data_IF_714066142274
#
_entry.id   IF_714066142274
#
_cell.length_a   1.000
_cell.length_b   1.000
_cell.length_c   1.000
_cell.angle_alpha   90.00
_cell.angle_beta   90.00
_cell.angle_gamma   90.00
#
_symmetry.space_group_name_H-M   'P 1'
#
loop_
_entity.id
_entity.type
_entity.pdbx_description
1 polymer ?
#
# COMPACT_ATOMS: atom_id res chain seq x y z
N UNK A 1 10.25 -28.68 19.10
CA UNK A 1 10.17 -28.80 17.60
C UNK A 1 10.35 -27.45 16.47
N UNK A 2 10.69 -26.63 17.69
CA UNK A 2 10.79 -25.20 16.58
C UNK A 2 9.40 -25.03 15.60
N UNK A 3 8.05 -24.69 16.38
CA UNK A 3 6.80 -24.55 16.42
C UNK A 3 6.04 -24.18 17.25
N UNK A 4 5.91 -23.23 16.93
CA UNK A 4 4.62 -22.73 18.28
C UNK A 4 2.88 -23.19 17.71
N UNK A 5 2.71 -24.14 18.62
CA UNK A 5 1.42 -24.63 18.55
C UNK A 5 0.18 -23.65 18.92
N UNK A 6 -0.76 -23.86 18.80
CA UNK A 6 -2.46 -23.79 19.96
C UNK A 6 -1.84 -25.32 21.25
N UNK A 7 -2.31 -24.57 22.47
CA UNK A 7 -2.32 -25.42 23.64
C UNK A 7 -3.84 -25.20 24.25
N UNK A 8 -4.43 -26.59 24.12
CA UNK A 8 -5.75 -26.73 24.80
C UNK A 8 -5.56 -27.60 25.80
N UNK A 9 -6.42 -26.72 27.02
CA UNK A 9 -6.67 -27.10 28.59
C UNK A 9 -8.01 -27.58 28.53
N UNK A 10 -8.75 -28.52 29.03
CA UNK A 10 -9.71 -29.09 29.77
C UNK A 10 -9.86 -28.25 30.98
N UNK A 11 -11.43 -27.50 31.22
CA UNK A 11 -11.33 -26.67 31.99
C UNK A 11 -12.91 -26.68 31.98
N UNK A 12 -13.60 -26.68 33.10
CA UNK A 12 -15.02 -26.54 33.12
C UNK A 12 -15.50 -24.89 32.54
N UNK A 13 -14.69 -24.46 33.51
CA UNK A 13 -15.32 -23.02 32.25
C UNK A 13 -14.69 -22.46 30.95
N UNK A 14 -14.09 -23.55 30.68
CA UNK A 14 -14.10 -23.35 28.81
C UNK A 14 -14.63 -22.66 28.18
N UNK A 15 -14.39 -21.94 27.48
CA UNK A 15 -15.18 -21.08 26.12
C UNK A 15 -15.40 -22.27 24.91
N UNK A 16 -14.82 -23.25 24.89
CA UNK A 16 -14.67 -23.87 23.54
C UNK A 16 -14.92 -25.43 23.75
N UNK A 17 -15.60 -26.14 22.74
CA UNK A 17 -15.21 -27.71 22.96
C UNK A 17 -15.10 -27.68 21.44
N UNK A 18 -15.09 -29.54 21.89
CA UNK A 18 -14.84 -30.25 20.41
C UNK A 18 -15.92 -30.34 19.34
N UNK A 19 -15.48 -29.76 17.77
CA UNK A 19 -16.44 -29.94 17.05
C UNK A 19 -17.09 -31.58 16.98
N UNK A 20 -18.67 -31.58 16.68
CA UNK A 20 -19.11 -32.96 16.16
C UNK A 20 -18.41 -33.37 15.06
N UNK A 21 -18.50 -32.75 14.00
CA UNK A 21 -18.45 -32.93 12.34
C UNK A 21 -16.51 -33.49 12.51
N UNK A 22 -15.68 -32.54 13.02
CA UNK A 22 -14.37 -33.06 12.94
C UNK A 22 -13.45 -32.97 13.69
N UNK A 23 -12.64 -33.71 14.81
CA UNK A 23 -12.73 -33.61 16.13
C UNK A 23 -11.23 -32.91 16.55
N UNK A 24 -10.73 -32.21 15.29
CA UNK A 24 -9.36 -31.33 14.93
C UNK A 24 -9.89 -30.24 15.30
N UNK A 25 -10.93 -29.62 14.87
CA UNK A 25 -11.53 -28.54 15.04
C UNK A 25 -11.50 -27.65 16.79
N UNK A 26 -11.51 -27.18 16.92
CA UNK A 26 -12.50 -26.53 18.15
C UNK A 26 -13.92 -25.68 18.28
N UNK A 27 -14.85 -25.52 18.56
CA UNK A 27 -15.68 -24.65 18.27
C UNK A 27 -16.57 -24.22 20.21
N UNK A 28 -16.71 -22.64 19.55
CA UNK A 28 -17.45 -21.94 20.51
C UNK A 28 -18.31 -23.10 21.18
N UNK A 29 -18.50 -22.47 22.61
CA UNK A 29 -19.99 -23.12 23.63
C UNK A 29 -20.92 -22.48 22.79
N UNK A 30 -22.39 -22.86 22.82
CA UNK A 30 -23.36 -21.96 22.59
C UNK A 30 -24.21 -22.28 24.03
N UNK A 31 -25.29 -21.62 24.15
CA UNK A 31 -25.96 -21.23 25.93
C UNK A 31 -26.23 -23.03 26.57
N UNK A 32 -26.55 -23.64 24.86
CA UNK A 32 -27.16 -24.94 25.45
C UNK A 32 -26.05 -26.21 25.70
N UNK A 33 -25.00 -25.65 25.65
CA UNK A 33 -23.72 -26.57 26.23
C UNK A 33 -23.50 -26.75 27.59
N UNK A 34 -23.95 -27.31 28.24
CA UNK A 34 -24.68 -27.63 29.39
C UNK A 34 -23.44 -29.13 30.37
N UNK A 35 -23.08 -29.44 29.19
CA UNK A 35 -22.03 -31.08 29.58
C UNK A 35 -20.68 -30.73 28.67
N UNK A 36 -19.39 -30.89 29.10
CA UNK A 36 -17.99 -30.76 28.75
C UNK A 36 -17.72 -32.32 27.89
N UNK A 37 -16.65 -32.46 27.66
CA UNK A 37 -15.53 -31.60 28.39
C UNK A 37 -15.11 -30.49 27.53
N UNK A 38 -15.41 -29.16 28.25
CA UNK A 38 -14.59 -27.63 27.42
C UNK A 38 -13.55 -27.16 27.96
N UNK A 39 -12.71 -26.24 27.19
CA UNK A 39 -11.47 -26.42 27.02
C UNK A 39 -11.38 -24.80 26.55
N UNK A 40 -10.18 -24.60 27.38
CA UNK A 40 -9.18 -22.86 27.35
C UNK A 40 -8.13 -23.06 26.22
N UNK A 41 -8.18 -22.30 25.11
CA UNK A 41 -6.94 -22.30 24.11
C UNK A 41 -6.25 -21.58 24.56
N UNK A 42 -4.87 -21.50 24.06
CA UNK A 42 -3.79 -20.70 24.42
C UNK A 42 -2.64 -21.01 23.40
N UNK A 43 -2.01 -20.04 23.46
CA UNK A 43 -0.66 -20.18 22.78
C UNK A 43 0.13 -21.15 23.37
N UNK A 44 0.76 -21.92 22.40
CA UNK A 44 1.73 -22.63 23.03
C UNK A 44 2.97 -21.74 23.54
N UNK A 45 3.00 -22.13 25.47
CA UNK A 45 4.34 -21.26 25.86
C UNK A 45 4.15 -21.34 27.36
N UNK A 46 4.96 -21.25 28.24
CA UNK A 46 4.40 -20.68 29.55
C UNK A 46 3.74 -19.34 29.82
N UNK A 47 3.34 -19.50 31.06
CA UNK A 47 2.60 -18.48 32.14
C UNK A 47 3.55 -17.76 32.52
N UNK A 48 3.28 -16.55 32.74
CA UNK A 48 4.52 -15.77 33.13
C UNK A 48 3.51 -14.93 34.57
N UNK A 49 4.62 -15.36 35.78
CA UNK A 49 3.76 -14.86 37.35
C UNK A 49 2.77 -16.30 37.71
N UNK A 50 2.42 -17.52 37.45
CA UNK A 50 1.62 -18.24 37.70
C UNK A 50 2.10 -18.18 39.01
N UNK A 51 1.16 -18.13 39.34
CA UNK A 51 0.42 -18.59 40.93
C UNK A 51 -0.07 -19.57 41.48
N UNK A 52 -0.78 -20.56 40.71
CA UNK A 52 -1.06 -21.91 40.06
C UNK A 52 -2.73 -21.74 39.87
N UNK A 53 -3.22 -20.21 39.54
CA UNK A 53 -4.37 -19.84 39.30
C UNK A 53 -4.55 -19.39 37.98
N UNK A 54 -3.86 -17.57 38.10
CA UNK A 54 -4.00 -16.82 37.17
C UNK A 54 -3.30 -17.57 36.24
N UNK A 55 -3.59 -17.44 34.84
CA UNK A 55 -3.05 -18.02 33.39
C UNK A 55 -3.09 -17.11 32.31
N UNK A 56 -2.12 -15.81 32.86
CA UNK A 56 -1.40 -14.41 32.48
C UNK A 56 -1.14 -14.92 31.05
N UNK A 57 -1.18 -14.55 29.57
CA UNK A 57 -0.07 -14.67 28.73
C UNK A 57 0.79 -13.83 28.83
N UNK A 58 2.22 -13.95 28.98
CA UNK A 58 3.23 -12.93 29.05
C UNK A 58 2.83 -11.92 27.93
N UNK A 59 2.65 -10.65 27.67
CA UNK A 59 2.81 -9.82 26.74
C UNK A 59 4.37 -9.71 25.91
N UNK A 60 4.23 -9.32 24.79
CA UNK A 60 5.34 -9.24 24.37
C UNK A 60 6.55 -8.61 24.62
N UNK A 61 7.80 -8.72 24.93
CA UNK A 61 8.99 -8.17 25.80
C UNK A 61 9.71 -6.74 24.77
N UNK A 62 9.18 -6.81 23.72
CA UNK A 62 8.93 -5.63 23.07
C UNK A 62 8.03 -4.75 22.68
N UNK A 63 6.53 -4.97 22.67
CA UNK A 63 5.63 -4.72 22.26
C UNK A 63 5.35 -3.52 21.30
N UNK A 64 6.09 -3.61 20.32
CA UNK A 64 6.18 -2.64 19.20
C UNK A 64 5.64 -3.32 17.85
N UNK A 65 5.19 -2.01 17.58
CA UNK A 65 4.40 -2.43 15.85
C UNK A 65 5.35 -1.45 15.28
N UNK A 66 5.74 -1.70 14.01
CA UNK A 66 6.83 -0.72 13.84
C UNK A 66 5.77 -0.02 12.29
N UNK A 67 4.62 -0.76 12.30
CA UNK A 67 3.53 0.20 11.28
C UNK A 67 2.86 0.61 12.15
N UNK A 68 3.04 1.45 13.47
CA UNK A 68 2.23 2.38 13.99
C UNK A 68 3.42 3.82 14.75
N UNK A 69 4.71 3.70 14.14
CA UNK A 69 5.75 4.77 14.25
C UNK A 69 5.74 5.67 13.47
N UNK A 70 4.91 5.38 12.63
CA UNK A 70 5.19 6.45 11.21
C UNK A 70 4.67 8.84 11.94
N UNK A 71 5.16 9.22 11.67
CA UNK A 71 4.94 10.94 12.28
C UNK A 71 3.51 11.19 12.07
N UNK A 72 3.01 10.37 10.62
CA UNK A 72 1.68 10.80 10.16
C UNK A 72 0.86 10.56 11.22
N UNK A 73 -0.25 11.58 11.68
CA UNK A 73 -1.56 11.28 12.94
C UNK A 73 -0.74 10.03 13.88
N UNK A 74 0.41 10.10 14.42
CA UNK A 74 1.05 9.42 15.32
C UNK A 74 0.67 9.44 16.72
N UNK A 75 0.53 8.52 17.94
CA UNK A 75 -0.67 8.69 19.06
C UNK A 75 0.31 8.13 19.71
N UNK A 76 0.45 8.51 21.24
CA UNK A 76 1.19 7.41 22.34
C UNK A 76 0.49 6.35 22.47
N UNK A 77 1.66 5.38 23.23
CA UNK A 77 1.20 3.90 23.83
C UNK A 77 -0.33 3.65 23.97
N UNK A 78 -0.68 4.57 24.95
CA UNK A 78 -1.89 4.69 25.58
C UNK A 78 -2.99 5.08 24.91
N UNK A 79 -3.15 5.54 23.65
CA UNK A 79 -3.91 5.59 22.19
C UNK A 79 -4.18 4.30 21.55
N UNK A 80 -2.44 4.07 20.72
CA UNK A 80 -2.35 3.28 20.07
C UNK A 80 -0.92 2.25 20.17
N UNK A 81 -1.81 1.02 20.90
CA UNK A 81 -0.88 0.25 21.43
C UNK A 81 -0.06 -0.09 20.13
N UNK A 82 1.50 -0.53 20.88
CA UNK A 82 2.12 -0.86 19.55
C UNK A 82 3.71 0.78 18.98
N UNK A 83 3.04 1.53 19.62
CA UNK A 83 3.11 3.09 18.89
C UNK A 83 4.99 3.16 19.39
N UNK A 84 5.00 2.90 20.48
CA UNK A 84 6.66 2.90 21.29
C UNK A 84 6.59 4.61 21.89
N UNK A 85 7.65 4.73 22.46
CA UNK A 85 7.72 6.12 23.26
C UNK A 85 7.59 7.27 22.30
N UNK A 86 8.05 7.68 20.96
CA UNK A 86 7.76 8.77 20.33
C UNK A 86 7.88 8.19 18.59
N UNK A 87 7.28 8.91 18.16
CA UNK A 87 7.36 9.19 16.48
C UNK A 87 8.80 7.97 16.02
N UNK A 88 9.24 7.34 15.08
CA UNK A 88 10.25 6.63 14.96
C UNK A 88 11.54 6.46 15.78
N UNK A 89 10.81 5.74 17.19
CA UNK A 89 11.75 5.36 17.91
C UNK A 89 12.50 4.33 17.82
N UNK A 90 12.16 3.40 16.78
CA UNK A 90 12.94 2.39 16.12
C UNK A 90 13.70 2.84 14.81
N UNK A 91 15.12 1.99 15.35
CA UNK A 91 16.08 2.43 13.81
C UNK A 91 15.62 2.30 12.18
N UNK A 92 14.68 1.10 12.34
CA UNK A 92 14.52 0.29 11.29
C UNK A 92 13.23 1.39 10.57
N UNK A 93 12.36 1.96 10.99
CA UNK A 93 11.55 2.76 10.69
C UNK A 93 12.29 4.89 10.36
N UNK A 94 13.13 4.73 11.62
CA UNK A 94 14.12 5.56 10.93
C UNK A 94 14.74 5.72 9.13
N UNK A 95 15.48 4.16 9.36
CA UNK A 95 15.89 4.23 8.01
C UNK A 95 14.99 4.53 6.97
N UNK A 96 13.79 3.41 6.82
CA UNK A 96 13.10 3.75 6.20
C UNK A 96 12.67 5.46 6.02
N UNK A 97 12.18 5.89 6.38
CA UNK A 97 12.12 7.27 6.45
C UNK A 97 12.88 8.02 5.87
N UNK A 98 14.06 8.36 6.01
CA UNK A 98 15.43 8.72 5.78
C UNK A 98 15.73 8.45 4.74
N UNK A 99 15.88 7.18 3.70
CA UNK A 99 15.59 6.70 2.56
C UNK A 99 14.85 7.34 1.88
N UNK A 100 13.57 7.51 2.13
CA UNK A 100 11.96 7.66 1.06
C UNK A 100 12.29 9.26 1.03
N UNK A 101 12.58 10.17 2.17
CA UNK A 101 12.81 11.52 1.98
C UNK A 101 13.57 11.81 1.18
N UNK A 102 14.87 11.44 1.04
CA UNK A 102 16.35 11.76 0.03
C UNK A 102 15.82 10.95 -1.32
N UNK A 103 14.82 10.25 -1.41
CA UNK A 103 14.68 10.50 -2.89
C UNK A 103 12.86 11.19 -3.50
N UNK A 104 13.34 11.93 -4.20
CA UNK A 104 12.28 13.29 -4.80
C UNK A 104 11.84 12.68 -5.95
N UNK A 105 12.58 11.73 -6.72
CA UNK A 105 11.39 11.03 -7.64
C UNK A 105 10.69 9.79 -7.48
N UNK A 106 10.13 9.49 -6.18
CA UNK A 106 9.18 8.40 -5.59
C UNK A 106 7.68 8.90 -6.13
N UNK A 107 7.34 7.90 -7.14
CA UNK A 107 5.92 8.25 -7.61
C UNK A 107 4.93 7.44 -6.74
N UNK A 108 5.20 6.70 -6.27
CA UNK A 108 4.16 5.46 -5.63
C UNK A 108 4.96 4.71 -4.85
N UNK A 109 4.26 3.85 -3.91
CA UNK A 109 4.40 3.07 -2.82
C UNK A 109 3.78 1.88 -2.77
N UNK A 110 4.28 0.67 -2.61
CA UNK A 110 4.00 -0.61 -2.37
C UNK A 110 4.33 -1.18 -1.06
N UNK A 111 3.66 -1.50 0.31
CA UNK A 111 4.06 -2.19 1.37
C UNK A 111 3.27 -3.76 1.58
N UNK A 112 4.37 -4.77 1.59
CA UNK A 112 3.62 -6.05 1.89
C UNK A 112 3.77 -6.70 3.15
N UNK A 113 2.33 -6.90 3.19
CA UNK A 113 1.86 -7.18 4.46
C UNK A 113 1.21 -8.96 4.89
N UNK A 114 0.72 -9.55 5.74
CA UNK A 114 0.06 -10.85 5.46
C UNK A 114 -0.46 -10.80 7.11
N UNK A 115 -1.45 -11.51 6.73
CA UNK A 115 -2.73 -11.97 5.97
C UNK A 115 -3.74 -11.54 5.72
N UNK A 116 -4.67 -11.80 4.70
CA UNK A 116 -5.92 -11.53 4.42
C UNK A 116 -6.06 -11.63 2.70
N UNK A 117 -5.49 -11.44 1.96
CA UNK A 117 -6.09 -11.20 0.73
C UNK A 117 -6.56 -10.57 0.17
N UNK A 118 -6.21 -9.11 0.45
CA UNK A 118 -6.51 -7.57 0.17
C UNK A 118 -5.77 -6.81 -0.22
N UNK A 119 -6.20 -5.65 -0.81
CA UNK A 119 -5.39 -4.41 -1.24
C UNK A 119 -5.80 -3.22 -0.22
N UNK A 120 -5.55 -2.73 0.38
CA UNK A 120 -5.75 -1.67 1.04
C UNK A 120 -5.23 -0.46 1.04
N UNK A 121 -6.17 0.88 1.22
CA UNK A 121 -5.55 2.45 1.27
C UNK A 121 -5.73 3.02 1.77
N UNK A 122 -5.24 4.15 1.93
CA UNK A 122 -5.77 5.25 2.77
C UNK A 122 -6.49 5.88 2.65
N UNK A 123 -6.55 6.22 3.69
CA UNK A 123 -7.14 6.84 5.38
C UNK A 123 -7.26 5.27 6.41
N UNK A 124 -6.18 5.65 6.86
CA UNK A 124 -6.56 4.64 8.18
C UNK A 124 -7.02 5.18 9.29
N UNK A 125 -7.24 6.72 8.94
CA UNK A 125 -7.68 7.46 10.31
C UNK A 125 -8.94 8.61 9.93
N UNK A 126 -9.25 8.38 8.83
CA UNK A 126 -10.18 9.37 8.22
C UNK A 126 -10.87 8.66 6.85
N UNK A 127 -12.32 9.71 7.23
CA UNK A 127 -12.96 8.74 5.79
C UNK A 127 -12.51 9.66 4.81
N UNK A 128 -13.06 8.72 3.61
CA UNK A 128 -12.60 9.13 2.08
C UNK A 128 -12.96 10.79 1.80
N UNK A 129 -13.68 11.29 2.84
CA UNK A 129 -15.00 12.57 2.79
C UNK A 129 -13.38 13.51 2.74
N UNK A 130 -12.43 13.03 3.73
CA UNK A 130 -11.06 13.85 3.80
C UNK A 130 -9.86 14.21 2.65
N UNK A 131 -10.15 13.37 2.13
CA UNK A 131 -9.09 12.75 1.10
C UNK A 131 -9.42 13.97 -0.86
N UNK A 132 -8.54 14.62 -0.88
CA UNK A 132 -8.70 15.64 -2.30
C UNK A 132 -9.55 14.55 -3.23
N UNK A 133 -10.60 15.32 -4.22
CA UNK A 133 -11.18 14.33 -5.18
C UNK A 133 -10.60 13.53 -5.91
N UNK A 134 -9.67 14.12 -6.40
CA UNK A 134 -8.44 14.07 -7.49
C UNK A 134 -7.85 12.73 -6.88
N UNK A 135 -6.91 12.42 -6.05
CA UNK A 135 -6.18 11.56 -5.33
C UNK A 135 -7.18 10.22 -5.02
N UNK A 136 -8.45 10.92 -4.25
CA UNK A 136 -9.42 9.48 -3.98
C UNK A 136 -9.51 8.71 -5.04
N UNK A 137 -10.19 9.61 -6.88
CA UNK A 137 -10.88 8.81 -7.54
C UNK A 137 -9.30 8.29 -8.31
N UNK A 138 -8.07 8.51 -8.29
CA UNK A 138 -6.94 7.93 -8.91
C UNK A 138 -6.57 6.30 -7.98
N UNK A 139 -6.68 6.70 -6.29
CA UNK A 139 -6.79 5.59 -5.74
C UNK A 139 -7.93 4.24 -5.81
N UNK A 140 -9.18 4.87 -6.32
CA UNK A 140 -9.73 4.01 -6.61
C UNK A 140 -9.72 3.47 -8.46
N UNK A 141 -9.31 4.31 -9.18
CA UNK A 141 -8.83 3.58 -10.18
C UNK A 141 -7.40 2.71 -10.55
N UNK A 142 -6.59 3.19 -9.90
CA UNK A 142 -5.11 2.21 -9.10
C UNK A 142 -5.44 1.35 -8.63
N UNK A 143 -6.37 1.11 -7.26
CA UNK A 143 -6.91 -0.10 -6.47
C UNK A 143 -8.15 -0.84 -7.82
N UNK A 144 -8.67 -0.61 -8.39
CA UNK A 144 -9.60 -1.30 -9.48
C UNK A 144 -8.53 -2.32 -10.36
N UNK A 145 -7.47 -1.13 -10.87
CA UNK A 145 -6.55 -1.90 -11.86
C UNK A 145 -5.74 -3.04 -10.50
N UNK A 146 -5.37 -2.59 -9.31
CA UNK A 146 -5.55 -4.21 -8.24
C UNK A 146 -5.91 -5.32 -7.76
N UNK A 147 -7.45 -5.04 -8.21
CA UNK A 147 -8.30 -6.12 -8.29
C UNK A 147 -8.46 -6.98 -9.13
N UNK A 148 -7.81 -6.49 -10.35
CA UNK A 148 -7.93 -7.19 -11.91
C UNK A 148 -6.58 -7.86 -11.77
N UNK A 149 -5.82 -7.78 -11.35
CA UNK A 149 -4.31 -7.53 -11.25
C UNK A 149 -4.19 -9.02 -9.98
N UNK A 150 -4.50 -8.58 -9.28
CA UNK A 150 -4.00 -9.73 -8.00
C UNK A 150 -5.37 -10.44 -7.19
N UNK A 151 -6.60 -10.55 -8.57
CA UNK A 151 -7.38 -10.94 -8.05
C UNK A 151 -8.12 -10.94 -6.30
N UNK A 152 -7.61 -9.99 -6.21
CA UNK A 152 -8.47 -9.89 -4.28
C UNK A 152 -9.14 -8.27 -3.90
N UNK A 153 -10.05 -7.89 -3.17
CA UNK A 153 -10.25 -6.40 -2.99
C UNK A 153 -9.78 -5.76 -2.91
N UNK A 154 -9.86 -4.09 -3.04
CA UNK A 154 -9.16 -2.97 -2.66
C UNK A 154 -9.93 -2.41 -2.14
N UNK A 155 -9.71 -1.96 -0.30
CA UNK A 155 -10.29 -1.57 0.62
C UNK A 155 -9.83 -0.44 1.32
N UNK A 156 -10.52 0.74 1.58
CA UNK A 156 -10.27 1.43 2.68
C UNK A 156 -10.11 1.04 4.31
N UNK A 157 -8.99 1.39 4.80
CA UNK A 157 -8.79 1.15 5.85
C UNK A 157 -9.51 1.64 6.82
N UNK A 158 -9.81 2.57 6.68
CA UNK A 158 -11.12 3.41 7.46
C UNK A 158 -12.23 3.11 7.30
N UNK A 159 -13.19 2.16 6.16
CA UNK A 159 -14.55 2.43 5.65
C UNK A 159 -14.27 0.67 6.27
N UNK A 160 -13.22 -0.63 5.90
CA UNK A 160 -13.52 -1.78 5.47
C UNK A 160 -12.74 -2.40 6.53
N UNK A 161 -11.45 -2.31 7.03
CA UNK A 161 -10.23 -2.68 7.69
C UNK A 161 -10.01 -2.13 9.05
N UNK A 162 -11.05 -1.72 9.99
CA UNK A 162 -10.73 -0.95 11.41
C UNK A 162 -11.06 -2.70 12.09
N UNK A 163 -10.20 -2.76 13.55
CA UNK A 163 -9.88 -3.91 14.32
C UNK A 163 -11.25 -3.74 15.14
N UNK A 164 -11.75 -2.04 15.62
CA UNK A 164 -13.02 -1.77 16.35
C UNK A 164 -13.57 -0.90 15.32
N UNK A 165 -14.76 -0.62 15.68
CA UNK A 165 -15.54 0.29 14.96
C UNK A 165 -15.71 1.44 15.35
N UNK A 166 -15.10 2.00 16.60
CA UNK A 166 -15.03 3.01 17.54
C UNK A 166 -13.22 3.26 17.59
N UNK A 167 -12.62 2.82 17.11
CA UNK A 167 -10.83 3.22 16.92
C UNK A 167 -10.54 3.53 15.67
N UNK A 168 -9.47 4.20 15.46
CA UNK A 168 -9.02 4.36 14.20
C UNK A 168 -7.48 3.74 14.13
N UNK A 169 -6.26 3.46 13.08
CA UNK A 169 -5.09 3.30 13.30
C UNK A 169 -4.77 4.34 13.15
N UNK A 170 -3.78 4.63 13.99
CA UNK A 170 -2.72 5.75 13.92
C UNK A 170 -1.18 5.52 13.69
N UNK A 171 -0.25 5.97 12.81
CA UNK A 171 1.51 5.79 12.98
C UNK A 171 1.32 4.72 11.96
N UNK A 172 0.56 4.75 11.06
CA UNK A 172 0.52 3.81 9.66
C UNK A 172 1.95 4.16 8.24
N UNK A 173 2.66 3.68 7.64
CA UNK A 173 3.29 3.55 6.71
C UNK A 173 2.58 4.42 5.34
N UNK A 174 1.63 3.76 5.15
CA UNK A 174 0.71 4.25 3.98
C UNK A 174 0.59 5.50 3.38
N UNK A 175 -0.48 5.84 5.19
CA UNK A 175 -0.97 7.16 5.60
C UNK A 175 0.09 7.93 5.33
N UNK A 176 1.37 7.68 6.32
CA UNK A 176 2.21 8.90 6.08
C UNK A 176 2.97 8.85 4.49
N UNK A 177 3.57 7.89 3.90
CA UNK A 177 3.98 8.00 2.35
C UNK A 177 2.83 8.95 1.68
N UNK A 178 1.93 8.53 1.61
CA UNK A 178 0.75 9.35 0.85
C UNK A 178 0.39 10.98 1.76
N UNK A 179 0.59 11.48 3.27
CA UNK A 179 0.30 12.78 3.73
C UNK A 179 1.40 13.88 3.07
N UNK A 180 3.22 12.62 3.95
CA UNK A 180 4.30 13.51 3.94
C UNK A 180 5.08 13.51 2.53
N UNK A 181 5.07 12.50 1.84
CA UNK A 181 5.57 12.43 0.75
C UNK A 181 4.67 12.51 -0.37
N UNK A 182 3.35 13.04 -0.66
CA UNK A 182 2.36 13.10 -1.54
C UNK A 182 2.29 12.01 -2.48
N UNK A 183 2.43 10.99 -2.40
CA UNK A 183 2.55 9.69 -3.09
C UNK A 183 1.18 8.53 -2.98
N UNK A 184 0.80 8.24 -4.21
CA UNK A 184 -0.24 6.98 -3.47
C UNK A 184 1.19 5.92 -3.27
N UNK A 185 0.57 5.42 -1.88
CA UNK A 185 0.69 4.49 -1.08
C UNK A 185 -0.02 3.01 -1.01
N UNK A 186 -0.06 1.91 -1.21
CA UNK A 186 -1.01 1.03 -1.29
C UNK A 186 -0.18 -0.25 0.23
N UNK A 187 -1.38 -0.89 0.58
CA UNK A 187 -0.62 -2.03 1.49
C UNK A 187 -1.13 -3.64 1.13
N UNK A 188 -0.37 -4.29 0.67
CA UNK A 188 -1.05 -5.69 0.31
C UNK A 188 -1.30 -6.42 1.27
N UNK A 189 -2.25 -6.69 1.68
CA UNK A 189 -2.35 -7.99 2.54
C UNK A 189 -2.15 -9.28 1.65
N UNK A 190 -1.20 -9.97 1.74
CA UNK A 190 -0.67 -11.19 1.04
C UNK A 190 -1.50 -12.35 1.48
N UNK A 191 -1.68 -12.87 0.42
CA UNK A 191 -2.15 -14.60 0.90
C UNK A 191 -3.51 -14.65 1.11
N UNK A 192 -4.36 -15.61 1.45
CA UNK A 192 -5.45 -16.27 1.84
C UNK A 192 -5.86 -17.54 1.62
N UNK A 193 -5.35 -18.15 2.73
CA UNK A 193 -6.46 -19.55 2.94
C UNK A 193 -7.82 -19.84 2.76
N UNK A 194 -8.38 -18.70 3.34
CA UNK A 194 -10.03 -18.97 3.15
C UNK A 194 -10.39 -18.46 1.35
N UNK A 195 -9.56 -17.41 0.51
CA UNK A 195 -9.88 -17.58 -0.50
C UNK A 195 -9.83 -19.10 -1.11
N UNK A 196 -8.86 -19.87 -1.12
CA UNK A 196 -7.89 -21.12 -1.58
C UNK A 196 -8.84 -22.00 -1.47
N UNK A 197 -9.47 -22.18 0.06
CA UNK A 197 -10.73 -23.40 0.38
C UNK A 197 -11.99 -23.04 -0.04
N UNK A 198 -12.33 -21.76 -0.92
CA UNK A 198 -13.49 -21.43 -1.54
C UNK A 198 -14.39 -20.87 -0.65
N UNK A 199 -13.42 -20.15 0.63
CA UNK A 199 -14.60 -19.10 1.23
C UNK A 199 -14.68 -17.86 1.27
N UNK A 200 -16.28 -17.05 1.05
CA UNK A 200 -16.11 -15.80 0.78
C UNK A 200 -15.95 -14.95 1.94
N UNK A 201 -15.03 -13.92 2.25
CA UNK A 201 -14.77 -13.38 3.37
C UNK A 201 -15.77 -11.80 2.50
N UNK A 202 -16.21 -11.23 3.26
CA UNK A 202 -16.84 -9.93 2.92
C UNK A 202 -16.85 -9.19 3.85
N UNK A 203 -16.53 -9.43 5.12
CA UNK A 203 -15.58 -8.63 6.13
C UNK A 203 -14.53 -8.88 6.91
N UNK A 204 -13.76 -8.69 6.44
CA UNK A 204 -12.23 -9.11 7.00
C UNK A 204 -12.10 -9.22 8.69
N UNK A 205 -12.53 -8.27 9.26
CA UNK A 205 -12.36 -8.33 10.79
C UNK A 205 -12.71 -9.46 11.30
N UNK A 206 -14.22 -9.43 11.31
CA UNK A 206 -15.35 -10.00 11.64
C UNK A 206 -15.08 -11.65 11.58
N UNK A 207 -14.77 -11.86 10.25
CA UNK A 207 -13.71 -13.15 9.71
C UNK A 207 -13.02 -14.14 10.53
N UNK A 208 -12.23 -12.90 10.76
CA UNK A 208 -10.72 -13.20 11.74
C UNK A 208 -11.15 -13.29 13.24
N UNK A 209 -11.99 -12.76 13.38
CA UNK A 209 -12.68 -12.96 15.23
C UNK A 209 -13.60 -14.21 15.66
N UNK A 210 -14.24 -14.39 14.54
CA UNK A 210 -15.39 -15.00 14.71
C UNK A 210 -16.03 -15.71 13.18
N UNK A 211 -15.15 -16.87 13.03
CA UNK A 211 -15.50 -17.59 11.88
C UNK A 211 -16.05 -18.59 12.20
N UNK A 212 -17.04 -18.72 11.37
CA UNK A 212 -17.74 -20.10 11.53
C UNK A 212 -17.49 -21.58 10.92
N UNK A 213 -17.73 -22.68 11.96
CA UNK A 213 -17.52 -24.08 12.12
C UNK A 213 -17.51 -24.44 10.33
N UNK A 214 -18.43 -24.08 9.51
CA UNK A 214 -18.53 -24.35 8.08
C UNK A 214 -17.65 -23.98 7.50
N UNK A 215 -16.83 -22.61 7.40
CA UNK A 215 -15.63 -21.75 7.15
C UNK A 215 -14.37 -23.05 7.21
N UNK A 216 -14.39 -23.06 9.19
CA UNK A 216 -13.09 -23.93 8.74
C UNK A 216 -13.09 -24.97 8.58
N UNK A 217 -13.83 -25.59 8.49
CA UNK A 217 -14.13 -27.09 7.60
C UNK A 217 -14.13 -27.25 6.25
N UNK A 218 -14.34 -26.49 5.46
CA UNK A 218 -13.76 -25.91 4.18
C UNK A 218 -12.10 -26.01 3.91
N UNK A 219 -11.80 -25.13 5.14
CA UNK A 219 -10.50 -24.73 4.77
C UNK A 219 -9.35 -25.86 5.68
N UNK A 220 -9.90 -26.42 6.12
CA UNK A 220 -9.30 -27.70 6.92
C UNK A 220 -9.66 -28.98 5.87
N UNK A 221 -10.26 -29.21 5.06
CA UNK A 221 -10.61 -30.36 3.30
C UNK A 221 -9.57 -29.49 2.31
N UNK A 222 -9.75 -27.97 2.49
CA UNK A 222 -8.40 -27.84 1.61
C UNK A 222 -7.00 -28.34 1.75
N UNK A 223 -6.67 -27.96 3.44
CA UNK A 223 -5.26 -28.19 3.44
C UNK A 223 -5.21 -29.90 3.45
N UNK A 224 -6.41 -30.30 3.98
CA UNK A 224 -6.01 -32.04 3.55
C UNK A 224 -5.45 -32.70 2.62
N UNK A 225 -6.36 -31.93 1.19
CA UNK A 225 -6.10 -32.53 -0.14
C UNK A 225 -5.34 -31.55 -0.79
N UNK A 226 -4.39 -30.25 -0.07
CA UNK A 226 -3.64 -29.46 -1.24
C UNK A 226 -2.28 -29.33 -0.23
N UNK A 227 -2.27 -29.48 0.76
CA UNK A 227 -0.76 -29.81 1.73
C UNK A 227 -0.96 -31.07 2.61
N UNK A 228 -1.73 -32.17 1.98
CA UNK A 228 -1.50 -33.37 2.50
C UNK A 228 -1.66 -33.72 4.20
N UNK A 229 -2.35 -32.28 4.46
CA UNK A 229 -2.83 -32.72 6.25
C UNK A 229 -1.48 -31.73 6.79
N UNK A 230 -0.75 -31.12 6.10
CA UNK A 230 0.43 -30.79 7.09
C UNK A 230 0.56 -29.26 7.56
N UNK A 231 -0.90 -28.95 7.15
CA UNK A 231 -1.14 -27.47 7.74
C UNK A 231 -1.85 -27.02 9.04
N UNK A 232 -2.40 -27.92 9.59
CA UNK A 232 -2.76 -28.80 11.07
C UNK A 232 -2.22 -29.93 11.87
N UNK A 233 -1.48 -29.59 12.63
CA UNK A 233 -1.23 -30.44 13.60
C UNK A 233 -2.21 -31.23 14.87
N UNK A 234 -2.25 -32.51 14.79
CA UNK A 234 -3.52 -33.05 15.90
C UNK A 234 -3.20 -33.01 17.18
N UNK A 235 -4.13 -32.84 17.68
CA UNK A 235 -4.30 -32.72 19.32
C UNK A 235 -3.12 -33.89 19.91
N UNK A 236 -2.11 -33.85 20.36
CA UNK A 236 -1.59 -34.30 21.39
C UNK A 236 -1.27 -34.41 22.48
N UNK A 237 -1.49 -35.32 23.41
CA UNK A 237 -1.33 -34.89 25.23
C UNK A 237 0.19 -34.94 25.39
N UNK A 238 0.18 -34.01 26.23
CA UNK A 238 0.97 -33.48 27.15
C UNK A 238 1.00 -32.98 28.41
N UNK A 239 2.05 -33.17 29.16
CA UNK A 239 2.94 -32.71 30.52
C UNK A 239 3.29 -31.43 30.50
N UNK A 240 2.48 -30.24 30.85
CA UNK A 240 2.66 -28.77 30.98
C UNK A 240 3.35 -28.73 32.30
N UNK A 241 4.65 -28.34 32.42
CA UNK A 241 5.90 -28.02 33.58
C UNK A 241 4.66 -27.37 34.95
N UNK A 242 3.79 -25.82 34.15
CA UNK A 242 3.23 -25.30 35.23
C UNK A 242 1.13 -25.91 35.71
N UNK A 243 0.91 -26.23 34.78
CA UNK A 243 -0.43 -26.33 34.61
C UNK A 243 -1.27 -28.24 34.49
N UNK A 244 -0.06 -28.95 34.42
CA UNK A 244 -0.33 -30.62 34.48
C UNK A 244 -0.50 -31.04 33.12
N UNK A 245 -2.09 -31.20 32.71
CA UNK A 245 -2.39 -32.42 31.59
C UNK A 245 -3.24 -31.18 30.46
N UNK A 246 -2.62 -30.99 29.35
CA UNK A 246 -2.89 -30.45 28.34
C UNK A 246 -2.73 -31.16 27.11
N UNK A 247 -3.25 -30.39 25.75
CA UNK A 247 -3.35 -30.84 24.32
C UNK A 247 -2.35 -30.33 23.30
N UNK A 248 -1.50 -30.65 22.71
CA UNK A 248 -0.80 -29.37 21.72
C UNK A 248 -1.38 -29.73 20.51
N UNK A 249 -1.40 -29.00 19.48
CA UNK A 249 -2.14 -29.08 18.36
C UNK A 249 -2.24 -27.76 17.64
N UNK A 250 -3.45 -28.30 16.75
CA UNK A 250 -4.05 -26.74 16.11
C UNK A 250 -3.02 -26.54 14.66
N UNK A 251 -3.65 -25.18 14.31
CA UNK A 251 -3.26 -24.84 12.77
C UNK A 251 -1.73 -24.48 13.07
N UNK A 252 -1.32 -24.77 11.85
CA UNK A 252 0.28 -24.26 11.50
C UNK A 252 0.28 -22.93 11.08
N UNK A 253 0.36 -21.86 12.24
CA UNK A 253 -0.34 -20.56 11.46
C UNK A 253 0.38 -19.83 10.59
N UNK A 254 2.21 -19.74 10.99
CA UNK A 254 3.11 -19.41 10.25
C UNK A 254 3.32 -19.81 8.60
N UNK A 255 3.32 -21.03 8.04
CA UNK A 255 3.37 -21.64 6.68
C UNK A 255 1.71 -21.94 6.58
N UNK A 256 0.66 -21.51 6.71
CA UNK A 256 -0.49 -21.93 6.29
C UNK A 256 -1.56 -20.96 6.57
N UNK A 257 -1.41 -20.00 7.57
CA UNK A 257 -2.83 -18.79 7.56
C UNK A 257 -1.76 -17.65 7.11
N UNK A 258 -0.45 -17.42 7.71
CA UNK A 258 -0.18 -16.13 7.97
C UNK A 258 1.06 -16.26 6.57
N UNK A 259 1.98 -17.02 6.04
CA UNK A 259 2.11 -17.08 4.56
C UNK A 259 1.47 -18.41 4.14
N UNK A 260 2.16 -17.97 2.39
CA UNK A 260 1.84 -19.48 1.30
C UNK A 260 2.43 -20.21 1.64
N UNK A 261 1.85 -21.80 1.80
CA UNK A 261 3.05 -22.74 1.46
C UNK A 261 3.96 -22.89 0.50
N UNK A 262 5.07 -23.20 0.33
CA UNK A 262 6.13 -23.23 -0.37
C UNK A 262 5.51 -22.92 -2.37
N UNK A 263 4.68 -24.20 -2.04
CA UNK A 263 4.93 -24.37 -3.71
C UNK A 263 3.60 -23.13 -4.05
N UNK A 264 2.81 -22.79 -3.01
CA UNK A 264 2.20 -21.44 -3.74
C UNK A 264 3.17 -19.83 -3.95
N UNK A 265 4.35 -19.79 -2.81
CA UNK A 265 4.93 -18.57 -3.11
C UNK A 265 5.38 -17.99 -4.28
N UNK A 266 5.93 -18.55 -5.36
CA UNK A 266 6.06 -17.94 -6.15
C UNK A 266 4.79 -16.93 -7.05
N UNK A 267 3.73 -18.25 -6.95
CA UNK A 267 2.35 -17.25 -7.84
C UNK A 267 2.02 -15.98 -6.98
N UNK A 268 2.34 -16.05 -6.14
CA UNK A 268 1.34 -15.22 -5.06
C UNK A 268 2.62 -13.96 -5.32
N UNK A 269 4.02 -14.23 -5.05
CA UNK A 269 5.20 -13.40 -5.20
C UNK A 269 4.71 -12.53 -6.56
N UNK A 270 4.81 -14.09 -8.07
CA UNK A 270 4.95 -13.11 -9.45
C UNK A 270 2.94 -11.76 -9.41
N UNK A 271 1.87 -12.31 -8.74
CA UNK A 271 1.14 -11.45 -8.37
C UNK A 271 1.43 -9.92 -8.28
N UNK A 272 1.97 -10.15 -7.00
CA UNK A 272 2.40 -8.62 -6.07
C UNK A 272 3.11 -7.77 -7.05
N UNK A 273 4.36 -8.50 -7.65
CA UNK A 273 4.97 -7.50 -8.56
C UNK A 273 4.28 -7.45 -9.43
N UNK A 274 3.48 -7.90 -10.31
CA UNK A 274 2.96 -7.48 -11.49
C UNK A 274 1.99 -5.93 -11.17
N UNK A 275 1.21 -6.12 -9.64
CA UNK A 275 0.91 -5.14 -9.41
C UNK A 275 1.54 -3.91 -9.51
N UNK A 276 2.59 -4.03 -8.35
CA UNK A 276 3.53 -3.17 -8.16
C UNK A 276 4.02 -2.11 -10.03
N UNK A 277 4.57 -3.23 -10.66
CA UNK A 277 4.72 -2.82 -12.23
C UNK A 277 3.87 -2.12 -12.68
N UNK A 278 2.32 -2.00 -12.73
CA UNK A 278 1.15 -1.60 -12.75
C UNK A 278 1.27 -0.50 -12.38
N UNK A 279 0.97 -0.33 -10.80
CA UNK A 279 1.24 0.89 -10.24
C UNK A 279 2.29 1.81 -10.45
N UNK A 280 3.78 1.28 -10.74
CA UNK A 280 4.79 1.99 -10.97
C UNK A 280 5.14 2.36 -12.30
N UNK A 281 4.21 1.52 -13.70
CA UNK A 281 4.04 2.85 -14.98
C UNK A 281 3.17 3.47 -15.26
N UNK A 282 2.18 3.59 -13.81
CA UNK A 282 1.15 5.03 -13.39
C UNK A 282 1.86 6.05 -13.53
N UNK A 283 3.16 6.04 -13.61
CA UNK A 283 3.78 7.41 -13.10
C UNK A 283 3.90 8.57 -14.28
N UNK A 284 4.33 9.74 -14.06
CA UNK A 284 4.22 10.79 -15.01
C UNK A 284 5.28 9.95 -16.40
N UNK A 285 4.99 10.88 -16.73
CA UNK A 285 5.96 10.40 -17.44
C UNK A 285 6.02 11.73 -18.93
N UNK A 286 7.26 12.83 -18.53
CA UNK A 286 7.65 13.87 -19.80
C UNK A 286 8.11 13.83 -21.07
N UNK A 287 7.83 14.07 -22.06
CA UNK A 287 7.65 13.67 -23.70
C UNK A 287 7.44 15.61 -23.81
N UNK A 288 8.72 15.29 -24.61
CA UNK A 288 9.30 16.92 -25.82
C UNK A 288 8.15 16.00 -27.41
N UNK A 289 7.36 16.72 -27.60
CA UNK A 289 6.85 16.34 -28.65
C UNK A 289 7.43 17.34 -30.25
N UNK A 290 7.89 18.42 -29.65
CA UNK A 290 8.15 19.37 -31.34
C UNK A 290 9.26 20.10 -29.88
N UNK A 291 10.34 20.34 -30.49
CA UNK A 291 11.78 21.11 -30.31
C UNK A 291 11.87 21.56 -31.81
N UNK A 292 12.03 22.67 -32.19
CA UNK A 292 12.22 23.24 -33.24
C UNK A 292 12.88 24.46 -33.43
N UNK A 293 13.50 25.17 -33.98
CA UNK A 293 13.88 26.71 -34.64
C UNK A 293 13.23 26.96 -36.31
N UNK A 294 12.56 27.68 -36.48
CA UNK A 294 11.95 28.05 -37.29
C UNK A 294 13.04 29.63 -37.49
N UNK A 295 13.72 29.66 -38.86
CA UNK A 295 14.45 30.84 -39.20
C UNK A 295 13.83 32.11 -39.83
N UNK A 296 13.92 33.69 -39.14
CA UNK A 296 13.28 34.00 -39.29
C UNK A 296 13.99 35.20 -40.41
N UNK A 297 14.71 34.86 -40.58
CA UNK A 297 16.05 36.16 -41.49
C UNK A 297 16.94 36.60 -40.60
N UNK A 298 18.12 38.04 -41.59
CA UNK A 298 18.50 38.51 -40.60
C UNK A 298 19.47 37.74 -39.24
N UNK A 299 19.67 36.43 -39.17
CA UNK A 299 20.23 35.64 -38.11
C UNK A 299 19.47 35.71 -36.70
N UNK A 300 17.23 35.96 -37.18
CA UNK A 300 16.57 35.57 -36.10
C UNK A 300 16.14 34.30 -35.84
N UNK A 301 16.04 33.76 -35.18
CA UNK A 301 15.17 32.07 -35.31
C UNK A 301 14.24 32.22 -33.99
N UNK A 302 12.75 31.79 -34.42
CA UNK A 302 11.51 31.38 -33.47
C UNK A 302 11.97 30.19 -32.87
N UNK A 303 12.17 30.10 -31.72
CA UNK A 303 12.42 28.67 -30.94
C UNK A 303 11.02 28.26 -30.78
N UNK A 304 10.43 26.75 -30.72
CA UNK A 304 9.22 26.23 -30.24
C UNK A 304 9.76 25.02 -29.71
N UNK A 305 9.23 24.95 -28.32
CA UNK A 305 9.27 24.07 -27.62
C UNK A 305 7.68 23.34 -27.19
N UNK A 306 7.11 22.12 -27.81
CA UNK A 306 5.95 21.82 -27.15
C UNK A 306 6.16 20.37 -26.39
N UNK A 307 5.37 20.72 -24.99
CA UNK A 307 5.97 19.85 -23.92
C UNK A 307 4.81 19.26 -23.49
N UNK A 308 4.57 17.17 -23.15
CA UNK A 308 3.24 16.73 -22.79
C UNK A 308 3.91 16.02 -21.65
N UNK A 309 2.72 15.78 -20.66
CA UNK A 309 3.00 14.80 -19.45
C UNK A 309 1.85 13.36 -20.49
N UNK A 310 2.47 12.69 -21.33
CA UNK A 310 2.19 11.34 -21.61
C UNK A 310 1.81 10.26 -20.28
N UNK A 311 1.91 10.35 -19.06
CA UNK A 311 2.03 9.41 -18.02
C UNK A 311 -0.04 9.42 -17.74
N UNK A 312 -0.12 8.18 -16.52
CA UNK A 312 -1.42 8.45 -16.12
C UNK A 312 -1.46 9.61 -15.03
N UNK A 313 -0.49 9.54 -13.87
CA UNK A 313 -0.18 10.66 -12.94
C UNK A 313 0.12 12.02 -13.55
N UNK A 314 -0.64 13.22 -13.21
CA UNK A 314 0.01 13.82 -13.35
C UNK A 314 1.57 14.36 -12.64
N UNK A 315 2.45 15.18 -13.07
CA UNK A 315 3.93 15.49 -12.74
C UNK A 315 4.11 16.23 -11.10
N UNK A 316 3.19 16.20 -10.16
CA UNK A 316 2.85 16.22 -8.60
C UNK A 316 2.46 15.28 -8.23
N UNK A 317 2.21 14.28 -8.97
CA UNK A 317 1.20 13.08 -8.46
C UNK A 317 0.47 13.21 -7.61
N UNK A 318 0.14 13.33 -6.72
CA UNK A 318 -1.17 13.93 -5.79
C UNK A 318 -1.33 15.66 -5.44
N UNK A 319 -2.25 15.64 -5.11
CA UNK A 319 -3.08 17.26 -4.58
C UNK A 319 -2.56 17.65 -3.78
N UNK A 320 -1.94 16.43 -2.41
CA UNK A 320 -1.35 16.68 -1.35
C UNK A 320 0.20 17.13 -1.61
N UNK A 321 0.62 16.49 -2.50
CA UNK A 321 2.08 16.93 -2.81
C UNK A 321 2.30 18.58 -3.21
N UNK A 322 0.98 19.06 -3.95
CA UNK A 322 0.92 20.55 -4.02
C UNK A 322 0.89 21.32 -2.97
N UNK A 323 -0.27 20.72 -2.19
CA UNK A 323 -0.81 21.59 -0.71
C UNK A 323 0.39 21.73 0.50
N UNK A 324 1.46 20.45 0.51
CA UNK A 324 2.47 20.42 1.21
C UNK A 324 3.60 21.16 1.00
N UNK A 325 3.47 21.43 -0.34
CA UNK A 325 5.02 21.73 -1.41
C UNK A 325 6.22 20.89 -1.54
N UNK A 326 5.71 19.81 -1.23
CA UNK A 326 6.53 18.66 -1.19
C UNK A 326 7.35 18.21 -2.73
N UNK A 327 6.70 19.01 -3.66
CA UNK A 327 7.64 18.76 -4.98
C UNK A 327 7.21 20.09 -5.87
N UNK A 328 8.61 20.33 -6.38
CA UNK A 328 9.12 21.47 -7.33
C UNK A 328 8.12 21.28 -8.65
N UNK A 329 7.89 22.46 -9.24
CA UNK A 329 6.94 22.40 -10.78
C UNK A 329 8.34 22.31 -11.53
N UNK A 330 7.83 21.88 -12.57
CA UNK A 330 8.19 21.52 -14.32
C UNK A 330 9.44 22.68 -14.32
N UNK A 331 10.85 22.63 -14.80
CA UNK A 331 11.62 23.22 -14.88
C UNK A 331 11.81 23.10 -16.56
N UNK A 332 12.29 24.52 -17.31
CA UNK A 332 12.58 23.95 -18.72
C UNK A 332 13.48 24.99 -18.62
N UNK A 333 15.02 24.29 -19.16
CA UNK A 333 16.12 25.53 -19.39
C UNK A 333 16.51 25.18 -20.65
N UNK A 334 16.90 26.40 -21.24
CA UNK A 334 17.01 26.58 -22.96
C UNK A 334 18.39 26.84 -22.94
N UNK A 335 19.50 26.18 -23.57
CA UNK A 335 21.06 26.41 -23.63
C UNK A 335 21.01 26.84 -25.03
N UNK A 336 21.71 27.99 -25.00
CA UNK A 336 21.57 28.85 -26.24
C UNK A 336 23.71 28.48 -26.44
N UNK A 337 23.95 28.63 -27.75
CA UNK A 337 25.19 28.84 -28.52
C UNK A 337 26.41 29.84 -27.89
N UNK A 338 27.64 29.58 -27.97
CA UNK A 338 28.41 30.82 -28.03
C UNK A 338 27.61 32.26 -28.56
N UNK A 339 27.63 33.56 -28.51
CA UNK A 339 27.44 34.43 -29.00
C UNK A 339 25.67 34.87 -29.19
N UNK A 340 25.14 33.84 -28.95
CA UNK A 340 23.41 34.01 -29.19
C UNK A 340 23.16 34.86 -28.14
N UNK A 341 22.09 35.47 -28.44
CA UNK A 341 20.96 36.60 -27.96
C UNK A 341 19.84 36.15 -27.67
N UNK A 342 19.37 36.07 -26.34
CA UNK A 342 17.80 36.01 -26.28
C UNK A 342 17.13 37.32 -26.16
N UNK A 343 16.29 37.69 -27.42
CA UNK A 343 15.49 39.11 -27.01
C UNK A 343 14.08 39.25 -26.62
N UNK A 344 13.38 37.36 -26.34
CA UNK A 344 12.22 37.06 -25.64
C UNK A 344 12.11 35.84 -25.45
N UNK A 345 11.53 35.75 -24.21
CA UNK A 345 11.21 34.56 -23.37
C UNK A 345 12.49 34.30 -22.17
N UNK A 346 12.31 33.55 -21.41
CA UNK A 346 13.28 33.40 -20.73
C UNK A 346 14.46 31.86 -20.52
N UNK A 347 15.68 32.34 -20.21
CA UNK A 347 16.41 31.16 -20.48
C UNK A 347 16.33 29.65 -19.60
N UNK A 348 15.86 30.37 -18.48
CA UNK A 348 15.01 29.17 -17.52
C UNK A 348 13.54 29.50 -17.34
N UNK A 349 12.54 29.34 -17.30
CA UNK A 349 11.24 28.84 -16.83
C UNK A 349 10.43 27.45 -16.19
N UNK A 350 9.75 27.96 -14.94
CA UNK A 350 9.07 27.23 -14.23
C UNK A 350 7.69 27.07 -15.11
N UNK A 351 7.26 25.80 -15.52
CA UNK A 351 5.81 26.09 -16.16
C UNK A 351 4.77 25.22 -15.52
N UNK A 352 5.05 24.85 -14.04
CA UNK A 352 3.94 24.32 -13.18
C UNK A 352 3.69 23.17 -13.40
N UNK A 353 3.16 22.08 -13.01
CA UNK A 353 2.67 21.17 -12.95
C UNK A 353 2.26 20.64 -14.32
N UNK A 354 1.79 19.18 -14.97
CA UNK A 354 1.24 19.08 -16.02
C UNK A 354 0.09 18.15 -15.52
N UNK A 355 -0.79 17.86 -15.57
CA UNK A 355 -1.85 17.49 -15.45
C UNK A 355 -1.52 15.53 -16.10
N UNK A 356 -2.26 14.94 -15.71
CA UNK A 356 -2.16 13.16 -16.41
C UNK A 356 -3.17 12.91 -16.99
N UNK A 357 -3.08 11.93 -17.46
CA UNK A 357 -4.10 10.97 -18.03
C UNK A 357 -5.58 10.77 -16.98
N UNK A 358 -5.07 10.45 -15.56
CA UNK A 358 -5.88 10.48 -14.77
C UNK A 358 -7.13 11.53 -14.51
N UNK A 359 -6.05 12.98 -14.41
CA UNK A 359 -6.98 14.20 -14.23
C UNK A 359 -8.07 14.53 -15.45
N UNK A 360 -7.98 13.75 -16.44
CA UNK A 360 -9.21 14.09 -16.98
C UNK A 360 -10.46 12.83 -17.10
N UNK A 361 -10.04 11.96 -16.32
CA UNK A 361 -11.10 10.77 -16.03
C UNK A 361 -11.83 10.83 -14.51
N UNK A 362 -11.42 11.97 -13.43
CA UNK A 362 -12.34 12.51 -12.49
C UNK A 362 -13.20 13.94 -12.89
N UNK A 363 -13.24 14.55 -14.09
CA UNK A 363 -14.15 15.20 -14.42
C UNK A 363 -15.63 14.53 -15.17
N UNK A 364 -16.86 15.30 -14.10
CA UNK A 364 -18.35 13.98 -14.05
C UNK A 364 -18.26 14.06 -15.69
N UNK A 365 -18.86 12.83 -15.60
CA UNK A 365 -19.47 12.39 -16.94
C UNK A 365 -20.05 13.84 -17.84
N UNK A 366 -20.92 14.46 -16.67
CA UNK A 366 -22.40 15.27 -16.89
C UNK A 366 -21.28 16.34 -17.64
N UNK A 367 -20.11 16.70 -17.27
CA UNK A 367 -19.34 17.75 -17.56
C UNK A 367 -18.55 17.66 -18.55
N UNK A 368 -18.07 16.12 -19.22
CA UNK A 368 -17.68 15.93 -20.46
C UNK A 368 -18.76 15.64 -21.53
N UNK A 369 -19.88 15.31 -21.07
CA UNK A 369 -20.71 15.08 -21.89
C UNK A 369 -21.34 16.42 -23.12
N UNK A 370 -21.30 17.37 -21.91
CA UNK A 370 -21.58 18.88 -22.22
C UNK A 370 -20.84 19.92 -22.50
N UNK A 371 -19.82 19.86 -22.21
CA UNK A 371 -18.58 20.24 -22.21
C UNK A 371 -17.29 19.93 -22.73
N UNK A 372 -17.20 20.02 -24.03
CA UNK A 372 -16.21 19.11 -24.94
C UNK A 372 -14.93 20.39 -24.65
N UNK A 373 -14.55 20.81 -23.75
CA UNK A 373 -13.41 21.67 -23.54
C UNK A 373 -12.15 20.40 -22.67
N UNK A 374 -11.68 20.17 -23.61
CA UNK A 374 -10.51 19.00 -23.59
C UNK A 374 -9.12 20.32 -22.88
N UNK A 375 -9.14 20.03 -21.64
CA UNK A 375 -8.38 21.49 -21.01
C UNK A 375 -6.99 21.18 -21.10
N UNK A 376 -6.02 21.27 -22.16
CA UNK A 376 -4.65 21.01 -22.94
C UNK A 376 -3.83 21.10 -21.33
N UNK A 377 -4.32 20.86 -19.91
CA UNK A 377 -3.08 21.07 -19.18
C UNK A 377 -2.32 19.67 -18.71
N UNK A 378 -2.32 18.87 -19.81
CA UNK A 378 -1.29 18.02 -19.84
C UNK A 378 -0.09 18.27 -21.02
N UNK A 379 -0.10 19.46 -21.66
CA UNK A 379 0.58 20.36 -22.15
C UNK A 379 0.56 21.32 -21.78
N UNK A 380 2.38 21.79 -22.52
CA UNK A 380 2.52 22.84 -22.54
C UNK A 380 3.13 23.62 -24.08
N UNK A 381 3.47 24.82 -24.36
CA UNK A 381 3.83 25.38 -25.45
C UNK A 381 4.83 26.01 -24.48
N UNK A 382 6.23 26.96 -25.12
CA UNK A 382 7.31 27.86 -24.83
C UNK A 382 7.58 27.94 -25.85
N UNK A 383 7.96 29.59 -26.48
CA UNK A 383 8.46 30.14 -27.82
C UNK A 383 9.64 31.45 -27.31
N UNK A 384 10.38 31.17 -27.60
CA UNK A 384 11.55 32.28 -27.77
C UNK A 384 11.63 32.59 -28.73
N UNK A 385 12.86 34.17 -29.21
CA UNK A 385 13.24 34.45 -29.93
C UNK A 385 14.51 34.55 -29.81
N UNK A 386 15.39 34.10 -30.34
CA UNK A 386 16.66 33.95 -30.35
C UNK A 386 17.42 34.49 -31.38
N UNK A 387 18.49 35.68 -31.37
CA UNK A 387 19.25 36.50 -32.37
C UNK A 387 20.77 35.54 -32.37
N UNK A 388 21.29 34.92 -33.26
CA UNK A 388 22.16 34.25 -33.56
C UNK A 388 22.58 32.81 -34.82
N UNK A 389 23.24 31.78 -34.35
CA UNK A 389 23.45 30.74 -35.18
C UNK A 389 24.24 29.69 -34.69
N UNK A 390 23.97 28.41 -34.83
CA UNK A 390 24.08 27.25 -33.58
C UNK A 390 23.21 26.24 -33.32
N UNK A 391 23.59 25.23 -32.63
CA UNK A 391 23.09 24.83 -32.03
C UNK A 391 22.00 25.19 -30.53
N UNK A 392 21.04 24.98 -30.90
CA UNK A 392 19.92 25.48 -29.34
C UNK A 392 19.60 24.10 -28.43
N UNK A 393 19.96 23.58 -27.17
CA UNK A 393 19.32 22.97 -26.75
C UNK A 393 18.40 23.11 -25.79
N UNK A 394 17.38 22.01 -24.99
CA UNK A 394 16.21 22.29 -24.15
C UNK A 394 16.66 20.97 -23.49
N UNK A 395 16.75 21.64 -21.96
CA UNK A 395 16.85 20.28 -20.92
C UNK A 395 15.07 20.69 -20.42
N UNK A 396 14.69 19.93 -20.24
CA UNK A 396 13.09 19.86 -19.27
C UNK A 396 13.43 18.73 -18.01
N UNK A 397 12.97 19.32 -16.44
CA UNK A 397 13.59 18.93 -15.69
C UNK A 397 12.21 18.39 -14.92
N UNK A 398 11.73 17.50 -13.93
CA UNK A 398 10.56 17.18 -13.01
C UNK A 398 11.21 16.06 -12.03
N UNK A 399 11.09 16.67 -10.86
CA UNK A 399 11.67 15.27 -9.53
C UNK A 399 10.64 14.16 -9.97
N UNK A 400 9.57 14.30 -10.15
CA UNK A 400 9.12 12.81 -10.46
C UNK A 400 8.82 12.55 -11.89
N UNK A 401 9.05 12.98 -13.28
CA UNK A 401 8.70 12.64 -14.03
C UNK A 401 10.19 12.21 -14.76
N UNK A 402 11.20 12.54 -13.65
CA UNK A 402 12.83 12.65 -14.63
C UNK A 402 12.59 14.31 -15.94
N UNK A 403 14.10 13.65 -16.31
CA UNK A 403 15.03 14.64 -17.41
C UNK A 403 14.64 13.77 -18.77
N UNK A 404 13.89 14.95 -19.95
CA UNK A 404 14.68 15.20 -21.15
C UNK A 404 15.18 16.26 -21.79
N UNK A 405 15.60 16.00 -23.15
CA UNK A 405 16.33 16.92 -23.80
C UNK A 405 15.79 16.87 -25.20
N UNK A 406 16.38 17.61 -25.63
CA UNK A 406 16.52 17.78 -27.18
C UNK A 406 17.37 19.14 -27.62
N UNK A 407 17.56 19.12 -28.93
CA UNK A 407 18.24 20.18 -29.87
C UNK A 407 17.86 20.15 -31.02
N UNK A 408 18.09 21.34 -31.67
CA UNK A 408 17.22 22.18 -32.60
C UNK A 408 18.90 23.26 -33.45
N UNK A 409 18.57 23.68 -34.49
CA UNK A 409 19.57 24.09 -35.41
C UNK A 409 18.89 25.78 -35.47
N UNK A 410 19.68 26.56 -34.99
CA UNK A 410 19.36 28.14 -35.22
C UNK A 410 20.04 28.18 -36.79
N UNK A 411 19.53 28.89 -37.95
CA UNK A 411 20.21 29.48 -39.21
C UNK A 411 20.86 28.13 -40.11
N UNK A 412 19.92 26.79 -40.01
CA UNK A 412 20.37 25.64 -41.07
C UNK A 412 19.55 26.00 -42.54
N UNK A 413 19.72 26.22 -43.35
CA UNK A 413 18.80 25.87 -44.78
C UNK A 413 18.07 24.42 -44.51
#
# INVERSE_FOLDING_TARGET
>A
DGEILQMRVEDPLGEWKVSKKDARLMVKRTPDDRKGPFYRIYREGRFENFDGFRQEVAPSPYGLDLNRQYPYDWMPEHKQGGAGPFPLSEPETRAVVAFLTSRKNVTGVMTYHTFGGVLLRPYSNFPDTKMPNLDLAIYKALGKRGEEVLGVPCKSVFHDFRYDANEVIHGVFDDWCYDHLGTHAFTLELWSIAKKAGVKVTDFIAFYKDRSEKDDLKILKWQDRHLGGKGFVRWRRFKHPQIGKVELGGWRMLFTWSNPPPKYLAAECKKAMSFTFAHAAAGPRLRIRRFDCEDLGNGLAKVTLDLANEGYLPTNVSQLALDHKVVLPVEVVLDLPPRAELLIGKKKTEVGHLAGAASTACEDWVNSAFFSGTTKEQERRLEWLVRGRGRIGVVVKSERAGTVRSEAHAGRR
#
